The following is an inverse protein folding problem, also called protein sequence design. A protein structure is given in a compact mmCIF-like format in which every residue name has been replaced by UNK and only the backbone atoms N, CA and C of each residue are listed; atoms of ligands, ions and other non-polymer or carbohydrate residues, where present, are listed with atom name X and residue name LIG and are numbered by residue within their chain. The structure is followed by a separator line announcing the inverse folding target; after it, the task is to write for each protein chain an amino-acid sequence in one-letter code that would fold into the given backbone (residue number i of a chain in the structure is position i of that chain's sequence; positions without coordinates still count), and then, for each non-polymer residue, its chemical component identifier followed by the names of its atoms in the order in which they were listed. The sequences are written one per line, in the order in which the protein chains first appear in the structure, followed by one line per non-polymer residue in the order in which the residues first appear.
data_IF_580557518172
#
_entry.id   IF_580557518172
#
_cell.length_a   1.000
_cell.length_b   1.000
_cell.length_c   1.000
_cell.angle_alpha   90.00
_cell.angle_beta   90.00
_cell.angle_gamma   90.00
#
_symmetry.space_group_name_H-M   'P 1'
#
loop_
_entity.id
_entity.type
_entity.pdbx_description
1 polymer ?
#
# COMPACT_ATOMS: atom_id res chain seq x y z
N UNK A 1 18.13 7.83 6.47
CA UNK A 1 17.15 6.95 6.42
C UNK A 1 17.02 6.04 7.54
N UNK A 2 15.56 6.21 8.03
CA UNK A 2 15.48 5.84 9.02
C UNK A 2 15.11 4.38 8.90
N UNK A 3 15.64 3.68 9.49
CA UNK A 3 15.71 1.59 8.94
C UNK A 3 14.38 1.20 9.15
N UNK A 4 13.91 0.39 8.26
CA UNK A 4 12.19 -0.05 8.60
C UNK A 4 11.85 -1.26 9.91
N UNK A 5 12.71 -0.35 11.15
CA UNK A 5 11.66 -1.12 12.54
C UNK A 5 10.44 -0.77 12.69
N UNK A 6 9.56 -0.42 11.65
CA UNK A 6 8.16 -0.01 12.03
C UNK A 6 7.55 -1.47 12.21
N UNK A 7 6.16 -1.18 13.06
CA UNK A 7 5.10 -2.38 13.40
C UNK A 7 4.35 -2.15 11.75
N UNK A 8 4.23 -3.22 11.22
CA UNK A 8 3.48 -3.07 10.43
C UNK A 8 2.28 -3.74 10.91
N UNK A 9 1.03 -2.81 11.02
CA UNK A 9 -0.36 -3.26 11.37
C UNK A 9 -1.09 -3.48 10.53
N UNK A 10 -0.96 -4.01 9.45
CA UNK A 10 -1.65 -4.66 8.04
C UNK A 10 -0.98 -5.64 7.41
N UNK A 11 -1.31 -6.35 6.60
CA UNK A 11 -0.27 -6.83 5.47
C UNK A 11 -1.52 -7.67 4.77
N UNK A 12 -1.21 -7.68 3.44
CA UNK A 12 -1.81 -8.29 2.95
C UNK A 12 -0.94 -9.04 0.78
N UNK A 13 -1.47 -10.00 1.17
CA UNK A 13 -0.55 -10.93 -0.82
C UNK A 13 -1.51 -10.42 -1.95
N UNK A 14 -1.50 -10.50 -2.93
CA UNK A 14 -1.70 -10.28 -3.90
C UNK A 14 -1.25 -11.02 -5.20
N UNK A 15 -1.98 -11.85 -5.91
CA UNK A 15 -2.04 -12.47 -6.69
C UNK A 15 -1.62 -12.06 -7.94
N UNK A 16 -0.53 -12.35 -8.81
CA UNK A 16 -0.05 -11.82 -10.37
C UNK A 16 0.20 -13.04 -11.13
N UNK A 17 -1.07 -13.45 -11.89
CA UNK A 17 -0.93 -14.69 -12.77
C UNK A 17 -0.05 -15.53 -12.33
N UNK A 18 1.09 -16.22 -12.89
CA UNK A 18 2.23 -17.03 -12.70
C UNK A 18 3.73 -16.30 -12.07
N UNK A 19 3.49 -14.95 -11.70
CA UNK A 19 4.86 -14.43 -11.30
C UNK A 19 4.94 -14.09 -10.02
N UNK A 20 5.39 -13.42 -9.36
CA UNK A 20 5.56 -13.35 -7.99
C UNK A 20 4.54 -12.62 -7.42
N UNK A 21 4.09 -13.10 -6.22
CA UNK A 21 3.53 -12.02 -5.40
C UNK A 21 3.82 -10.99 -5.05
N UNK A 22 2.85 -9.87 -4.83
CA UNK A 22 2.64 -8.39 -4.85
C UNK A 22 2.45 -8.44 -3.09
N UNK A 23 3.16 -7.97 -2.71
CA UNK A 23 2.60 -7.75 -0.89
C UNK A 23 2.91 -5.97 -0.61
N UNK A 24 1.52 -6.19 -0.12
CA UNK A 24 1.31 -4.67 0.43
C UNK A 24 1.35 -4.84 1.90
N UNK A 25 2.24 -4.03 2.37
CA UNK A 25 2.35 -3.61 3.76
C UNK A 25 1.89 -2.10 4.58
N UNK A 26 1.02 -2.03 5.38
CA UNK A 26 0.78 -0.62 6.15
C UNK A 26 1.44 -0.49 7.42
N UNK A 27 2.48 0.24 7.85
CA UNK A 27 3.02 0.25 9.25
C UNK A 27 1.91 1.21 9.72
N UNK A 28 2.69 0.92 11.49
CA UNK A 28 2.02 2.20 12.20
C UNK A 28 2.26 3.74 12.08
N UNK A 29 0.92 3.98 12.24
CA UNK A 29 0.94 5.64 11.65
C UNK A 29 1.60 6.20 13.00
N UNK A 30 2.47 7.32 12.71
CA UNK A 30 3.03 8.14 13.86
C UNK A 30 2.98 9.12 13.69
N UNK A 31 2.94 10.20 14.65
CA UNK A 31 2.45 12.02 14.53
C UNK A 31 4.00 12.28 14.45
N UNK A 32 4.73 13.01 13.28
CA UNK A 32 5.51 14.15 12.72
C UNK A 32 5.67 15.29 13.65
N UNK A 33 4.76 16.00 13.71
CA UNK A 33 4.60 17.28 14.55
C UNK A 33 3.23 17.36 15.11
N UNK A 34 3.00 18.28 15.48
CA UNK A 34 1.99 18.91 16.36
C UNK A 34 0.26 18.33 15.75
N UNK A 35 0.36 18.79 14.36
CA UNK A 35 -1.04 18.35 13.68
C UNK A 35 -0.34 17.66 12.56
N UNK A 36 0.25 16.96 12.04
CA UNK A 36 0.85 15.69 11.03
C UNK A 36 0.88 14.37 11.34
N UNK A 37 0.12 13.74 11.44
CA UNK A 37 0.33 11.88 11.24
C UNK A 37 0.70 11.92 9.92
N UNK A 38 1.71 10.64 9.65
CA UNK A 38 1.73 9.63 8.65
C UNK A 38 1.49 8.52 8.56
N UNK A 39 0.95 8.16 7.84
CA UNK A 39 0.99 6.28 7.42
C UNK A 39 2.04 5.50 6.96
N UNK A 40 3.03 4.70 7.24
CA UNK A 40 3.86 4.30 6.06
C UNK A 40 2.94 3.36 5.01
N UNK A 41 3.54 3.01 3.57
CA UNK A 41 3.49 2.26 2.97
C UNK A 41 4.69 1.46 2.25
N UNK A 42 4.36 0.06 2.50
CA UNK A 42 5.01 -0.30 1.24
C UNK A 42 4.51 -1.48 0.41
N UNK A 43 5.00 -1.51 -1.09
CA UNK A 43 4.66 -2.34 -1.71
C UNK A 43 5.51 -2.91 -2.54
N UNK A 44 5.87 -5.06 -2.18
CA UNK A 44 6.73 -5.18 -3.15
C UNK A 44 6.37 -6.22 -4.67
N UNK A 45 7.40 -6.89 -5.09
CA UNK A 45 6.62 -7.47 -6.16
C UNK A 45 6.21 -7.03 -7.29
N UNK A 46 6.33 -5.92 -7.58
CA UNK A 46 5.65 -4.63 -8.84
C UNK A 46 6.99 -4.80 -9.89
N UNK A 47 8.36 -4.77 -9.27
CA UNK A 47 9.38 -4.82 -9.87
C UNK A 47 10.53 -5.34 -9.18
N UNK A 48 11.18 -6.74 -9.62
CA UNK A 48 11.76 -7.58 -9.47
C UNK A 48 13.20 -7.12 -8.11
N UNK A 49 13.07 -5.76 -8.32
CA UNK A 49 14.45 -4.63 -7.73
C UNK A 49 14.22 -3.77 -6.69
N UNK A 50 13.05 -2.92 -6.52
CA UNK A 50 12.57 -1.86 -6.12
C UNK A 50 11.33 -1.63 -5.62
N UNK A 51 10.88 -1.74 -4.10
CA UNK A 51 9.36 -1.58 -3.80
C UNK A 51 9.27 -0.20 -3.55
N UNK A 52 7.94 0.02 -4.16
CA UNK A 52 6.93 1.29 -3.64
C UNK A 52 7.53 1.52 -2.11
N UNK A 53 8.19 2.39 -1.80
CA UNK A 53 7.87 2.95 -0.14
C UNK A 53 8.26 4.23 -0.19
N UNK A 54 6.53 4.24 0.82
CA UNK A 54 5.94 5.79 0.55
C UNK A 54 5.23 6.30 1.96
N UNK A 55 4.73 7.53 2.14
CA UNK A 55 3.87 7.47 3.43
C UNK A 55 3.09 8.41 2.96
N UNK A 56 1.67 8.29 3.55
CA UNK A 56 0.72 9.01 3.12
C UNK A 56 -0.10 9.92 4.92
N UNK A 57 -0.05 11.14 4.72
CA UNK A 57 -0.16 12.05 5.69
C UNK A 57 -1.68 12.41 5.38
N UNK A 58 -2.03 12.55 7.08
CA UNK A 58 -3.47 12.90 7.56
C UNK A 58 -3.06 14.28 8.92
N UNK A 59 -4.10 15.04 9.04
CA UNK A 59 -4.46 15.11 10.42
C UNK A 59 -4.36 14.98 11.60
N UNK A 60 -5.03 13.52 11.51
CA UNK A 60 -4.79 12.23 12.50
C UNK A 60 -4.46 11.00 12.00
N UNK A 61 -3.97 9.98 12.96
CA UNK A 61 -3.46 8.90 12.14
C UNK A 61 -4.71 7.66 11.45
N UNK A 62 -5.86 8.30 11.93
CA UNK A 62 -7.19 7.70 11.31
C UNK A 62 -7.11 8.71 9.43
N UNK A 63 -6.99 9.44 9.42
CA UNK A 63 -6.94 10.16 8.43
C UNK A 63 -5.70 9.97 7.31
N UNK A 64 -4.62 9.98 8.23
CA UNK A 64 -3.33 8.93 7.87
C UNK A 64 -3.91 7.19 6.80
N UNK A 65 -4.05 6.93 8.01
CA UNK A 65 -4.57 5.33 6.70
C UNK A 65 -5.38 5.29 6.15
N UNK A 66 -6.80 6.18 5.91
CA UNK A 66 -7.43 6.40 4.96
C UNK A 66 -6.88 6.82 3.61
N UNK A 67 -5.71 7.80 3.89
CA UNK A 67 -5.18 8.09 2.63
C UNK A 67 -3.95 7.29 2.01
N UNK A 68 -3.58 6.22 3.33
CA UNK A 68 -2.85 5.31 3.19
C UNK A 68 -3.63 4.50 2.04
N UNK A 69 -4.55 4.01 2.33
CA UNK A 69 -5.49 2.79 1.59
C UNK A 69 -5.90 3.53 0.30
N UNK A 70 -5.94 4.67 -0.24
CA UNK A 70 -6.38 5.54 -1.08
C UNK A 70 -4.85 5.76 -2.40
N UNK A 71 -3.55 5.69 -1.76
CA UNK A 71 -2.24 5.83 -2.09
C UNK A 71 -2.47 4.23 -2.59
N UNK A 72 -2.16 3.34 -2.18
CA UNK A 72 -2.29 1.81 -2.41
C UNK A 72 -3.35 1.40 -3.39
N UNK A 73 -4.33 2.11 -3.90
CA UNK A 73 -5.60 1.81 -4.28
C UNK A 73 -5.14 2.05 -5.79
N UNK A 74 -4.42 3.38 -5.87
CA UNK A 74 -4.42 4.55 -6.82
C UNK A 74 -3.05 3.99 -7.65
N UNK A 75 -2.22 3.14 -7.01
CA UNK A 75 -0.83 2.28 -7.45
C UNK A 75 -1.10 1.38 -7.72
N UNK A 76 -1.86 0.21 -7.20
CA UNK A 76 -2.06 -0.69 -7.20
C UNK A 76 -2.97 -0.52 -8.84
N UNK A 77 -4.28 0.32 -8.77
CA UNK A 77 -4.98 0.24 -10.16
C UNK A 77 -3.90 0.90 -11.14
N UNK A 78 -2.83 1.72 -10.68
CA UNK A 78 -1.94 1.89 -12.08
C UNK A 78 -1.22 0.83 -12.21
N UNK A 79 -1.08 -0.64 -11.92
CA UNK A 79 -0.23 -1.52 -12.33
C UNK A 79 -1.35 -2.45 -12.64
N UNK A 80 -2.32 -2.46 -12.67
CA UNK A 80 -3.39 -3.61 -12.99
C UNK A 80 -3.95 -3.39 -14.40
N UNK A 81 -3.15 -2.31 -15.61
CA UNK A 81 -3.88 -2.07 -16.59
C UNK A 81 -4.73 -3.24 -16.99
N UNK A 82 -3.39 -4.53 -17.36
CA UNK A 82 -4.11 -5.95 -18.11
C UNK A 82 -5.05 -6.73 -17.41
N UNK A 83 -5.48 -6.25 -16.11
CA UNK A 83 -6.30 -6.70 -14.61
C UNK A 83 -5.60 -8.23 -14.67
N UNK A 84 -4.21 -8.64 -14.48
CA UNK A 84 -3.79 -9.38 -14.31
C UNK A 84 -3.23 -9.97 -12.82
N UNK A 85 -3.15 -8.43 -11.77
CA UNK A 85 -3.05 -8.99 -9.97
C UNK A 85 -5.00 -8.96 -9.62
N UNK A 86 -4.82 -9.86 -9.35
CA UNK A 86 -6.23 -10.58 -8.27
C UNK A 86 -6.15 -10.28 -6.62
N UNK A 87 -6.97 -10.66 -6.16
CA UNK A 87 -7.56 -10.99 -4.99
C UNK A 87 -8.34 -12.16 -4.95
N UNK A 88 -8.30 -13.42 -4.50
CA UNK A 88 -9.29 -14.97 -4.47
C UNK A 88 -9.80 -15.01 -5.83
N UNK A 89 -8.81 -14.81 -6.65
CA UNK A 89 -9.60 -15.05 -8.22
C UNK A 89 -10.11 -14.08 -8.67
N UNK A 90 -10.99 -13.20 -8.24
CA UNK A 90 -11.70 -12.33 -8.89
C UNK A 90 -11.08 -11.06 -9.14
N UNK A 91 -10.81 -9.86 -9.82
CA UNK A 91 -10.47 -8.52 -10.08
C UNK A 91 -11.38 -7.79 -9.04
N UNK A 92 -10.46 -7.99 -7.74
CA UNK A 92 -10.90 -7.16 -6.55
C UNK A 92 -10.02 -6.29 -5.63
N UNK A 93 -9.86 -5.27 -5.96
CA UNK A 93 -9.38 -4.35 -4.78
C UNK A 93 -10.36 -3.47 -4.55
N UNK A 94 -11.44 -3.75 -4.50
CA UNK A 94 -13.40 -3.26 -4.21
C UNK A 94 -12.73 -1.15 -4.02
N UNK A 95 -12.04 -1.17 -5.24
CA UNK A 95 -11.89 -0.03 -6.18
C UNK A 95 -12.30 -0.21 -7.21
N UNK A 96 -13.30 0.41 -7.89
CA UNK A 96 -14.01 0.13 -9.13
C UNK A 96 -13.16 2.04 -9.99
N UNK A 97 -13.07 1.62 -10.75
CA UNK A 97 -13.04 2.91 -11.65
C UNK A 97 -14.03 3.28 -11.76
N UNK A 98 -13.70 4.87 -11.41
CA UNK A 98 -14.75 6.52 -11.47
C UNK A 98 -14.40 6.37 -13.20
#
# INVERSE_FOLDING_TARGET
MAGWDQLFIAQRELRRGSGSPIVVSIGLPYKVDSSTWRAPVRIEGIQDDDPFDEAASGSDSVEALINCLKLIAAVTDSWNVDNSITWNDKTDLGFSPS
#
